data_IF_928965743037
#
_entry.id   IF_928965743037
#
_cell.length_a   1.000
_cell.length_b   1.000
_cell.length_c   1.000
_cell.angle_alpha   90.00
_cell.angle_beta   90.00
_cell.angle_gamma   90.00
#
_symmetry.space_group_name_H-M   'P 1'
#
loop_
_entity.id
_entity.type
_entity.pdbx_description
1 polymer ?
#
# COMPACT_ATOMS: atom_id res chain seq x y z
N UNK A 1 -1.88 -25.04 17.51
CA UNK A 1 -1.39 -23.52 17.12
C UNK A 1 -1.00 -23.68 15.72
N UNK A 2 -1.72 -23.55 14.38
CA UNK A 2 -2.03 -23.49 13.49
C UNK A 2 -0.99 -22.58 12.98
N UNK A 3 0.01 -23.15 12.09
CA UNK A 3 1.62 -22.80 11.52
C UNK A 3 0.94 -21.70 10.25
N UNK A 4 1.20 -20.95 10.66
CA UNK A 4 0.86 -19.24 9.87
C UNK A 4 1.04 -20.17 7.99
N UNK A 5 0.59 -19.42 7.30
CA UNK A 5 0.83 -20.07 6.49
C UNK A 5 2.24 -18.83 5.63
N UNK A 6 3.39 -19.19 4.79
CA UNK A 6 4.39 -18.33 4.51
C UNK A 6 3.64 -17.53 4.10
N UNK A 7 2.71 -17.31 2.84
CA UNK A 7 2.63 -16.24 2.51
C UNK A 7 1.60 -14.93 3.29
N UNK A 8 1.06 -15.74 4.27
CA UNK A 8 0.82 -14.82 5.36
C UNK A 8 1.97 -14.02 6.47
N UNK A 9 2.96 -15.02 6.07
CA UNK A 9 3.93 -14.19 7.07
C UNK A 9 4.79 -13.48 6.05
N UNK A 10 5.07 -13.37 4.80
CA UNK A 10 5.18 -12.53 4.00
C UNK A 10 4.57 -11.14 4.09
N UNK A 11 2.65 -11.52 3.86
CA UNK A 11 2.03 -10.39 3.87
C UNK A 11 2.33 -9.61 5.58
N UNK A 12 2.58 -9.95 6.53
CA UNK A 12 2.64 -9.33 7.77
C UNK A 12 4.02 -9.00 7.45
N UNK A 13 5.31 -9.45 6.88
CA UNK A 13 6.42 -8.90 6.91
C UNK A 13 6.83 -7.87 6.04
N UNK A 14 5.88 -7.70 5.06
CA UNK A 14 5.77 -6.22 4.22
C UNK A 14 4.76 -5.14 4.91
N UNK A 15 3.34 -5.76 5.63
CA UNK A 15 2.82 -4.80 6.74
C UNK A 15 4.17 -4.06 7.08
N UNK A 16 5.03 -5.14 8.42
CA UNK A 16 5.73 -4.49 9.41
C UNK A 16 7.04 -3.89 8.80
N UNK A 17 7.47 -3.82 7.47
CA UNK A 17 8.36 -3.02 6.97
C UNK A 17 7.63 -1.73 6.62
N UNK A 18 6.20 -1.35 6.04
CA UNK A 18 5.52 -0.47 5.61
C UNK A 18 5.12 0.17 7.38
N UNK A 19 5.25 -0.30 8.24
CA UNK A 19 5.31 0.24 9.11
C UNK A 19 6.48 1.18 10.15
N UNK A 20 7.64 0.25 9.88
CA UNK A 20 8.93 0.92 10.40
C UNK A 20 9.04 2.00 8.89
N UNK A 21 8.96 2.29 7.68
CA UNK A 21 8.93 3.26 6.77
C UNK A 21 7.89 4.60 7.44
N UNK A 22 6.80 4.23 7.62
CA UNK A 22 5.72 5.17 8.80
C UNK A 22 6.21 5.67 9.73
N UNK A 23 7.21 4.99 10.67
CA UNK A 23 7.75 5.70 11.69
C UNK A 23 8.88 5.89 11.81
N UNK A 24 9.79 5.60 10.85
CA UNK A 24 10.87 6.42 10.54
C UNK A 24 10.75 7.26 9.28
N UNK A 25 9.50 7.43 8.72
CA UNK A 25 9.48 8.85 7.58
C UNK A 25 8.18 9.20 8.06
N UNK A 26 8.01 9.91 9.83
CA UNK A 26 6.52 10.45 10.02
C UNK A 26 6.32 12.22 9.34
N UNK A 27 4.78 11.79 8.84
CA UNK A 27 4.77 13.15 8.66
C UNK A 27 4.77 14.20 9.50
N UNK A 28 5.30 15.37 9.23
CA UNK A 28 5.30 16.68 10.49
C UNK A 28 4.72 18.01 9.24
N UNK A 29 4.02 18.26 10.22
CA UNK A 29 3.78 20.17 10.09
C UNK A 29 4.83 20.52 10.58
N UNK A 30 5.23 21.89 9.84
CA UNK A 30 6.16 23.05 10.04
C UNK A 30 5.55 24.83 10.91
N UNK A 31 5.85 25.07 11.60
CA UNK A 31 5.27 26.58 11.93
C UNK A 31 6.37 27.47 11.17
N UNK A 32 5.33 28.05 10.45
CA UNK A 32 5.98 29.20 9.42
C UNK A 32 6.62 30.35 10.31
N UNK A 33 7.64 31.09 10.00
CA UNK A 33 8.67 32.40 10.78
C UNK A 33 7.71 33.17 10.40
N UNK A 34 6.69 33.30 9.68
CA UNK A 34 5.46 34.66 9.62
C UNK A 34 3.91 34.43 10.17
N UNK A 35 3.62 33.19 10.86
CA UNK A 35 2.78 33.17 11.57
C UNK A 35 2.80 32.18 12.44
N UNK A 36 3.29 31.98 14.08
CA UNK A 36 3.18 31.14 14.86
C UNK A 36 2.38 29.94 14.86
N UNK A 37 1.08 30.72 14.44
CA UNK A 37 -0.46 30.26 14.95
C UNK A 37 -0.85 28.91 13.77
N UNK A 38 0.01 28.96 12.98
CA UNK A 38 -0.57 28.04 11.38
C UNK A 38 0.18 26.88 11.38
N UNK A 39 0.18 25.66 11.52
CA UNK A 39 0.50 24.53 11.49
C UNK A 39 0.64 24.21 9.84
N UNK A 40 1.86 24.22 9.03
CA UNK A 40 1.65 24.01 7.98
C UNK A 40 2.55 22.48 7.43
N UNK A 41 1.85 21.75 6.35
CA UNK A 41 2.42 20.26 6.04
C UNK A 41 3.53 20.44 5.38
N UNK A 42 4.78 20.13 6.61
CA UNK A 42 6.65 20.17 5.63
C UNK A 42 6.86 18.75 5.09
N UNK A 43 5.77 17.87 5.14
CA UNK A 43 6.21 16.51 4.29
C UNK A 43 6.62 15.63 5.21
N UNK A 44 7.39 14.17 4.71
CA UNK A 44 7.49 13.37 5.50
C UNK A 44 9.32 13.50 5.49
N UNK A 45 9.50 13.35 6.75
CA UNK A 45 10.50 13.61 7.28
C UNK A 45 11.33 12.58 8.14
N UNK A 46 12.61 12.46 8.10
CA UNK A 46 13.38 11.12 8.98
C UNK A 46 13.16 11.80 11.00
N UNK A 47 12.64 10.70 10.74
CA UNK A 47 11.93 10.76 12.64
C UNK A 47 13.36 11.46 13.62
N UNK A 48 14.35 11.02 13.06
CA UNK A 48 15.91 11.65 14.21
C UNK A 48 16.35 12.34 13.95
N UNK A 49 15.76 13.42 12.80
CA UNK A 49 16.28 14.53 12.01
C UNK A 49 15.43 16.04 11.87
N UNK A 50 14.23 15.79 12.86
CA UNK A 50 13.56 16.56 12.80
C UNK A 50 14.15 18.25 13.22
N UNK A 51 13.65 19.32 12.31
CA UNK A 51 14.12 20.64 12.81
C UNK A 51 13.40 21.15 14.49
N UNK A 52 13.26 22.13 14.82
CA UNK A 52 13.42 22.51 15.81
C UNK A 52 11.97 22.76 15.99
N UNK A 53 11.49 23.41 14.67
CA UNK A 53 10.26 23.82 14.76
C UNK A 53 8.92 23.00 14.19
N UNK A 54 9.37 21.60 14.12
CA UNK A 54 8.54 20.38 13.59
C UNK A 54 7.79 19.45 14.50
N UNK A 55 6.82 19.78 14.27
CA UNK A 55 5.78 18.75 14.77
C UNK A 55 4.93 17.71 14.23
N UNK A 56 5.22 16.69 14.58
CA UNK A 56 4.07 15.26 13.56
C UNK A 56 2.88 15.11 13.89
N UNK A 57 2.16 15.54 12.37
CA UNK A 57 1.26 15.34 11.91
C UNK A 57 0.31 14.00 12.40
N UNK A 58 -0.06 14.47 13.75
CA UNK A 58 -0.72 13.21 13.95
C UNK A 58 -2.16 12.51 13.44
N UNK A 59 -2.55 12.99 12.53
CA UNK A 59 -3.92 12.58 11.98
C UNK A 59 -3.46 12.35 10.93
N UNK A 60 -2.37 12.74 9.89
CA UNK A 60 -2.16 11.53 8.85
C UNK A 60 -1.12 10.86 9.33
N UNK A 61 -0.43 10.65 10.25
CA UNK A 61 0.44 9.91 10.51
C UNK A 61 -0.63 8.38 11.24
N UNK A 62 -1.84 8.59 12.18
CA UNK A 62 -2.96 7.84 12.08
C UNK A 62 -3.46 7.11 11.06
N UNK A 63 -3.72 8.36 10.20
CA UNK A 63 -4.40 7.43 8.76
C UNK A 63 -3.54 6.42 8.29
N UNK A 64 -2.13 6.95 8.28
CA UNK A 64 -1.28 5.67 6.93
C UNK A 64 -1.56 4.68 8.45
N UNK A 65 -1.24 4.50 9.59
CA UNK A 65 -1.26 3.21 10.07
C UNK A 65 -2.50 2.53 10.04
N UNK A 66 -3.32 3.01 10.07
CA UNK A 66 -4.84 2.55 9.92
C UNK A 66 -5.00 2.16 8.36
N UNK A 67 -4.50 2.56 7.35
CA UNK A 67 -4.58 2.41 5.95
C UNK A 67 -3.64 1.15 5.99
N UNK A 68 -2.32 1.16 6.73
CA UNK A 68 -1.59 -0.39 6.42
C UNK A 68 -2.34 -1.34 7.38
N UNK A 69 -2.26 -1.17 8.54
CA UNK A 69 -3.24 -2.00 8.93
C UNK A 69 -4.13 -2.91 8.28
N UNK A 70 -5.14 -2.08 8.30
CA UNK A 70 -6.43 -2.40 7.13
C UNK A 70 -5.91 -3.29 5.93
N UNK A 71 -4.53 -2.92 5.11
CA UNK A 71 -4.22 -3.51 4.18
C UNK A 71 -3.33 -4.79 4.55
N UNK A 72 -2.74 -4.98 5.42
CA UNK A 72 -2.46 -6.06 6.31
C UNK A 72 -3.34 -6.99 6.30
N UNK A 73 -4.70 -6.61 6.96
CA UNK A 73 -5.43 -7.63 7.41
C UNK A 73 -6.55 -8.27 5.83
N UNK A 74 -6.43 -7.56 5.47
CA UNK A 74 -7.23 -7.88 3.96
C UNK A 74 -6.47 -8.78 3.68
N UNK A 75 -5.00 -8.33 2.96
CA UNK A 75 -4.19 -9.07 2.71
C UNK A 75 -4.35 -10.53 3.35
N UNK A 76 -4.07 -10.73 4.62
CA UNK A 76 -3.95 -11.75 5.65
C UNK A 76 -5.52 -12.82 5.16
N UNK A 77 -6.66 -11.93 5.42
CA UNK A 77 -7.34 -12.71 5.28
C UNK A 77 -7.71 -13.21 3.75
N UNK A 78 -7.17 -12.88 2.75
CA UNK A 78 -7.30 -13.19 1.58
C UNK A 78 -6.23 -14.29 1.08
N UNK A 79 -4.99 -14.25 2.04
CA UNK A 79 -4.52 -15.43 2.00
C UNK A 79 -4.47 -16.46 2.72
N UNK A 80 -5.88 -16.30 3.60
CA UNK A 80 -5.99 -17.65 4.31
C UNK A 80 -5.99 -18.96 3.47
N UNK A 81 -5.84 -19.53 3.90
CA UNK A 81 -6.02 -21.55 3.06
C UNK A 81 -6.98 -21.49 3.47
N UNK A 82 -8.02 -21.42 2.43
CA UNK A 82 -9.48 -21.67 2.30
C UNK A 82 -9.32 -23.54 2.31
N UNK A 83 -9.08 -24.17 2.94
CA UNK A 83 -8.83 -25.88 3.45
C UNK A 83 -10.50 -26.06 3.35
N UNK A 84 -11.38 -25.54 3.87
CA UNK A 84 -12.56 -25.94 4.14
C UNK A 84 -13.99 -24.53 3.83
N UNK A 85 -13.73 -23.64 2.59
CA UNK A 85 -15.33 -23.93 1.67
C UNK A 85 -15.30 -23.84 0.46
N UNK A 86 -15.87 -24.98 0.66
CA UNK A 86 -16.45 -25.65 -0.56
C UNK A 86 -15.59 -25.58 -1.93
N UNK A 87 -15.31 -27.37 -2.69
CA UNK A 87 -15.36 -27.82 -3.60
C UNK A 87 -15.56 -27.44 -4.68
N UNK A 88 -15.36 -25.79 -5.16
CA UNK A 88 -15.37 -25.35 -5.98
C UNK A 88 -13.36 -24.71 -6.38
N UNK A 89 -12.85 -25.90 -7.08
CA UNK A 89 -11.32 -25.60 -7.39
C UNK A 89 -11.02 -24.49 -8.55
N UNK A 90 -11.65 -22.93 -7.43
CA UNK A 90 -11.04 -22.18 -8.42
C UNK A 90 -9.98 -21.46 -7.76
N UNK A 91 -8.88 -21.64 -7.96
CA UNK A 91 -7.98 -21.08 -8.04
C UNK A 91 -7.62 -19.85 -7.26
N UNK A 92 -8.15 -18.79 -6.83
CA UNK A 92 -8.29 -17.52 -6.31
C UNK A 92 -6.99 -17.11 -6.70
N UNK A 93 -7.10 -15.84 -7.97
CA UNK A 93 -5.70 -15.85 -8.64
C UNK A 93 -5.22 -15.11 -7.86
N UNK A 94 -4.26 -15.30 -6.71
CA UNK A 94 -3.42 -14.16 -5.90
C UNK A 94 -2.88 -12.50 -6.74
N UNK A 95 -2.69 -12.94 -7.77
CA UNK A 95 -2.69 -11.59 -8.32
C UNK A 95 -3.95 -10.95 -8.66
N UNK A 96 -4.63 -11.67 -8.80
CA UNK A 96 -6.10 -10.63 -8.98
C UNK A 96 -6.81 -10.15 -7.80
N UNK A 97 -6.60 -10.98 -6.23
CA UNK A 97 -6.49 -10.41 -4.90
C UNK A 97 -5.28 -9.19 -4.90
N UNK A 98 -4.37 -9.23 -5.24
CA UNK A 98 -3.35 -7.89 -5.20
C UNK A 98 -4.45 -6.91 -5.74
N UNK A 99 -4.68 -6.90 -7.18
CA UNK A 99 -5.05 -6.41 -8.04
C UNK A 99 -6.39 -5.17 -7.54
N UNK A 100 -7.15 -6.17 -6.71
CA UNK A 100 -8.47 -6.10 -5.82
C UNK A 100 -7.92 -4.68 -5.15
N UNK A 101 -7.03 -5.10 -4.07
CA UNK A 101 -6.69 -4.99 -3.37
C UNK A 101 -5.71 -2.94 -3.51
N UNK A 102 -5.40 -3.21 -4.58
CA UNK A 102 -4.61 -1.72 -5.54
C UNK A 102 -5.99 -1.36 -5.51
N UNK A 103 -6.61 -1.97 -6.47
CA UNK A 103 -7.79 -0.64 -6.76
C UNK A 103 -8.94 -0.33 -5.49
N UNK A 104 -8.85 -1.22 -4.31
CA UNK A 104 -9.65 -0.53 -3.41
C UNK A 104 -8.86 0.49 -2.66
N UNK A 105 -7.61 0.87 -2.30
CA UNK A 105 -6.88 1.43 -2.54
C UNK A 105 -7.21 2.70 -2.66
N UNK A 106 -7.02 2.88 -4.28
CA UNK A 106 -6.63 3.78 -5.16
C UNK A 106 -8.25 4.23 -4.64
N UNK A 107 -9.33 3.53 -4.92
CA UNK A 107 -10.81 4.16 -4.41
C UNK A 107 -10.93 4.51 -3.20
N UNK A 108 -10.72 4.24 -1.55
CA UNK A 108 -10.02 5.17 -0.51
C UNK A 108 -9.56 6.25 -1.22
N UNK A 109 -8.00 6.21 -1.52
CA UNK A 109 -7.35 7.40 -1.70
C UNK A 109 -8.22 8.40 -2.65
N UNK A 110 -8.88 8.23 -3.68
CA UNK A 110 -9.69 9.09 -4.44
C UNK A 110 -10.72 9.49 -4.03
N UNK A 111 -11.82 8.76 -2.88
CA UNK A 111 -13.04 9.27 -2.51
C UNK A 111 -12.47 10.48 -1.38
N UNK A 112 -10.92 9.89 -0.55
CA UNK A 112 -10.82 10.76 0.81
C UNK A 112 -9.49 11.29 0.36
N UNK A 113 -8.75 12.77 -0.85
CA UNK A 113 -8.31 12.87 -1.06
C UNK A 113 -7.69 13.78 0.27
N UNK A 114 -6.66 14.58 0.25
CA UNK A 114 -5.55 15.17 1.19
C UNK A 114 -6.47 16.89 0.52
N UNK A 115 -6.45 17.41 1.92
CA UNK A 115 -7.09 18.67 1.71
C UNK A 115 -6.51 20.20 2.67
N UNK A 116 -6.35 20.83 2.08
CA UNK A 116 -5.79 22.38 2.15
C UNK A 116 -6.91 23.12 2.21
N UNK A 117 -6.92 24.36 3.26
CA UNK A 117 -7.53 25.50 3.17
C UNK A 117 -6.74 26.25 1.59
N UNK A 118 -8.06 26.93 0.87
CA UNK A 118 -7.68 27.89 -0.14
C UNK A 118 -8.62 28.66 0.51
N UNK A 119 -8.10 30.44 0.39
CA UNK A 119 -8.50 31.58 0.92
C UNK A 119 -7.96 32.56 -0.72
N UNK A 120 -8.93 33.20 -1.45
CA UNK A 120 -8.10 33.93 -2.53
C UNK A 120 -7.93 35.05 -2.00
N UNK A 121 -9.27 35.60 -1.07
CA UNK A 121 -9.48 37.03 -0.46
C UNK A 121 -8.71 37.84 0.05
N UNK A 122 -7.47 38.44 0.51
CA UNK A 122 -6.51 39.52 1.18
C UNK A 122 -5.85 38.95 2.17
N UNK A 123 -4.74 38.94 1.92
CA UNK A 123 -3.69 39.21 3.59
C UNK A 123 -3.57 37.80 3.83
N UNK A 124 -2.51 36.70 3.66
CA UNK A 124 -1.58 35.99 4.38
C UNK A 124 -2.04 35.15 5.37
N UNK A 125 -2.93 34.46 4.96
CA UNK A 125 -3.08 33.15 5.96
C UNK A 125 -1.90 32.10 4.59
N UNK A 126 -1.16 31.13 5.26
CA UNK A 126 -0.66 30.43 4.53
C UNK A 126 -1.46 28.94 4.39
N UNK A 127 -1.54 28.19 3.15
CA UNK A 127 -2.20 26.91 3.05
C UNK A 127 -1.74 25.91 4.21
N UNK A 128 -2.58 25.48 4.79
CA UNK A 128 -2.73 24.92 6.43
C UNK A 128 -3.44 23.23 5.68
N UNK A 129 -2.87 21.88 5.68
CA UNK A 129 -3.38 21.00 5.71
C UNK A 129 -4.84 20.87 6.74
N UNK A 130 -5.60 20.30 6.35
CA UNK A 130 -7.16 20.09 7.27
C UNK A 130 -6.93 18.74 7.03
N UNK A 131 -6.63 17.75 6.50
CA UNK A 131 -6.32 16.38 6.27
C UNK A 131 -7.90 15.93 5.69
N UNK A 132 -7.81 14.43 5.64
CA UNK A 132 -8.92 13.77 4.34
C UNK A 132 -10.32 13.73 4.56
N UNK A 133 -10.58 14.43 3.74
CA UNK A 133 -12.03 14.47 4.09
C UNK A 133 -12.97 13.62 2.64
N UNK A 134 -13.95 13.54 2.67
CA UNK A 134 -14.97 12.69 1.60
C UNK A 134 -15.05 13.72 0.62
N UNK A 135 -14.48 13.41 -0.79
CA UNK A 135 -14.73 14.40 -1.97
C UNK A 135 -16.11 14.97 -1.97
N UNK A 136 -17.12 14.23 -2.25
CA UNK A 136 -18.28 14.76 -2.10
C UNK A 136 -18.75 15.47 -0.95
N UNK A 137 -18.35 15.75 0.33
CA UNK A 137 -18.84 16.42 1.39
C UNK A 137 -17.64 17.75 1.45
N UNK A 138 -17.04 17.40 0.48
CA UNK A 138 -15.85 18.82 0.64
C UNK A 138 -16.26 20.04 0.58
N UNK A 139 -16.18 20.98 1.63
CA UNK A 139 -16.33 22.71 1.23
C UNK A 139 -15.71 23.19 0.51
N UNK A 140 -16.21 24.31 -0.06
CA UNK A 140 -16.11 25.32 -1.45
C UNK A 140 -14.45 26.05 -1.09
N UNK A 141 -14.00 25.89 0.36
CA UNK A 141 -12.73 26.17 0.59
C UNK A 141 -11.72 25.36 0.44
N UNK A 142 -11.89 24.38 -0.16
CA UNK A 142 -10.70 23.13 0.34
C UNK A 142 -10.53 23.07 -0.72
N UNK A 143 -8.98 23.05 -1.01
CA UNK A 143 -8.37 22.25 -2.12
C UNK A 143 -7.37 20.95 -2.27
N UNK A 144 -7.60 20.52 -3.12
CA UNK A 144 -6.57 18.93 -3.13
C UNK A 144 -5.09 19.51 -3.30
N UNK A 145 -4.31 18.79 -2.07
CA UNK A 145 -3.01 19.07 -2.01
C UNK A 145 -2.50 17.75 -2.65
N UNK A 146 -2.37 18.01 -3.71
CA UNK A 146 -1.95 17.09 -5.08
C UNK A 146 -0.36 16.40 -4.67
N UNK A 147 0.38 17.32 -4.34
CA UNK A 147 1.50 16.32 -3.89
C UNK A 147 1.46 15.01 -3.03
N UNK A 148 0.61 15.53 -1.70
CA UNK A 148 0.59 14.45 -1.10
C UNK A 148 -0.54 13.24 -1.44
N UNK A 149 -1.12 13.79 -1.99
CA UNK A 149 -2.35 12.79 -3.26
C UNK A 149 -1.29 11.93 -4.38
N UNK A 150 -0.26 12.87 -4.88
CA UNK A 150 0.43 11.62 -5.55
C UNK A 150 1.45 10.65 -4.82
N UNK A 151 1.77 11.23 -3.61
CA UNK A 151 3.01 10.70 -3.13
C UNK A 151 2.21 9.00 -2.47
N UNK A 152 0.91 9.53 -2.27
CA UNK A 152 -0.37 8.09 -2.00
C UNK A 152 -0.50 7.21 -3.08
N UNK A 153 -0.85 7.79 -4.25
CA UNK A 153 -0.92 6.90 -5.51
C UNK A 153 0.49 6.35 -5.66
N UNK A 154 1.34 6.48 -5.78
CA UNK A 154 2.86 6.16 -6.26
C UNK A 154 2.93 4.75 -5.25
N UNK A 155 2.97 5.37 -3.74
CA UNK A 155 2.82 4.13 -2.61
C UNK A 155 2.19 3.33 -2.74
N UNK A 156 0.86 3.39 -2.88
CA UNK A 156 -0.12 2.04 -3.54
C UNK A 156 0.44 1.25 -4.74
N UNK A 157 0.69 1.97 -5.78
CA UNK A 157 0.59 1.14 -6.76
C UNK A 157 2.40 0.76 -6.94
N UNK A 158 3.35 1.14 -6.11
CA UNK A 158 4.53 0.74 -6.14
C UNK A 158 4.58 -0.47 -5.06
N UNK A 159 4.06 -0.27 -3.74
CA UNK A 159 3.46 -1.76 -3.21
C UNK A 159 2.72 -3.34 -3.72
N UNK A 160 1.61 -2.38 -4.51
CA UNK A 160 0.61 -3.26 -5.10
C UNK A 160 1.68 -4.36 -6.31
N UNK A 161 2.79 -3.21 -7.40
CA UNK A 161 3.25 -3.87 -8.27
C UNK A 161 4.36 -4.86 -7.17
N UNK A 162 4.95 -4.50 -6.05
CA UNK A 162 6.10 -5.28 -5.78
C UNK A 162 5.03 -6.46 -5.03
N UNK A 163 4.34 -6.57 -4.48
CA UNK A 163 3.02 -7.70 -4.10
C UNK A 163 2.62 -8.22 -5.10
N UNK A 164 2.08 -8.15 -6.36
CA UNK A 164 2.31 -8.52 -8.20
C UNK A 164 2.86 -9.30 -8.15
N UNK A 165 4.09 -8.60 -8.62
CA UNK A 165 5.65 -9.50 -8.69
C UNK A 165 5.92 -10.54 -8.02
N UNK A 166 5.87 -10.47 -6.54
CA UNK A 166 6.44 -11.62 -5.87
C UNK A 166 5.07 -12.83 -5.74
N UNK A 167 3.43 -12.20 -6.07
CA UNK A 167 3.20 -13.57 -6.14
C UNK A 167 2.63 -14.16 -7.51
N UNK A 168 3.72 -13.52 -8.58
CA UNK A 168 3.70 -14.08 -10.02
C UNK A 168 3.90 -15.60 -10.24
N UNK A 169 3.06 -15.81 -10.31
CA UNK A 169 2.88 -17.66 -10.42
C UNK A 169 3.69 -17.91 -11.76
N UNK A 170 5.09 -18.27 -11.74
CA UNK A 170 5.74 -19.09 -13.01
C UNK A 170 4.57 -19.67 -13.83
N UNK A 171 4.62 -19.45 -14.63
CA UNK A 171 4.02 -20.74 -15.58
C UNK A 171 5.51 -21.51 -15.66
N UNK A 172 5.29 -22.34 -14.61
CA UNK A 172 5.83 -23.75 -15.09
C UNK A 172 5.39 -24.41 -16.67
N UNK A 173 6.25 -24.22 -17.16
CA UNK A 173 5.97 -24.50 -18.67
C UNK A 173 5.12 -26.04 -18.57
N UNK A 174 3.71 -26.14 -18.85
CA UNK A 174 3.11 -27.06 -18.54
C UNK A 174 3.61 -27.98 -19.86
N UNK A 175 4.19 -28.98 -19.47
CA UNK A 175 4.87 -29.74 -20.49
C UNK A 175 3.34 -30.27 -21.27
N UNK A 176 3.36 -30.04 -22.23
CA UNK A 176 2.32 -30.53 -23.42
C UNK A 176 2.52 -32.06 -23.14
N UNK A 177 1.55 -32.91 -23.00
CA UNK A 177 1.65 -34.46 -23.10
C UNK A 177 2.81 -35.18 -23.73
N UNK A 178 3.01 -34.55 -24.90
CA UNK A 178 3.83 -34.90 -25.89
C UNK A 178 5.43 -34.63 -25.37
N UNK A 179 5.78 -33.03 -24.80
CA UNK A 179 7.06 -32.50 -24.58
C UNK A 179 6.99 -33.73 -23.26
N UNK A 180 5.91 -34.06 -22.03
CA UNK A 180 6.65 -34.98 -20.92
C UNK A 180 6.88 -36.18 -21.46
N UNK A 181 5.97 -37.00 -22.67
CA UNK A 181 6.45 -38.09 -23.07
C UNK A 181 7.78 -38.00 -23.76
N UNK A 182 7.93 -37.03 -24.58
CA UNK A 182 9.81 -36.66 -24.66
C UNK A 182 10.19 -36.88 -24.11
N UNK A 183 10.56 -36.31 -22.97
CA UNK A 183 11.57 -35.91 -21.59
C UNK A 183 11.48 -37.24 -20.87
N UNK A 184 10.51 -37.94 -20.65
CA UNK A 184 10.72 -39.32 -19.84
C UNK A 184 11.48 -40.25 -21.13
N UNK A 185 11.05 -40.12 -22.35
CA UNK A 185 11.64 -41.12 -22.97
C UNK A 185 13.04 -40.61 -23.29
N UNK A 186 13.56 -39.67 -23.03
CA UNK A 186 15.04 -39.08 -22.84
C UNK A 186 15.73 -39.55 -21.82
N UNK A 187 15.12 -39.69 -20.27
CA UNK A 187 15.72 -40.25 -18.69
C UNK A 187 15.87 -41.17 -19.53
N UNK A 188 14.48 -42.05 -20.07
CA UNK A 188 14.63 -43.67 -20.33
C UNK A 188 16.06 -43.63 -20.85
N UNK A 189 16.35 -43.22 -21.75
CA UNK A 189 17.61 -43.58 -22.58
C UNK A 189 18.68 -43.33 -21.97
N UNK A 190 18.92 -42.44 -20.85
CA UNK A 190 20.14 -41.89 -20.32
C UNK A 190 20.59 -43.18 -19.60
N UNK A 191 19.30 -43.60 -19.30
CA UNK A 191 19.43 -44.53 -17.11
C UNK A 191 19.55 -46.32 -18.15
N UNK A 192 19.37 -46.45 -19.56
CA UNK A 192 19.48 -47.37 -19.93
C UNK A 192 21.48 -47.83 -20.90
N UNK A 193 22.29 -46.25 -21.01
CA UNK A 193 23.42 -46.49 -21.39
C UNK A 193 24.34 -46.16 -20.09
N UNK A 194 23.75 -46.00 -18.71
CA UNK A 194 24.80 -46.43 -17.70
C UNK A 194 24.75 -47.99 -17.14
#
# INVERSE_FOLDING_TARGET
MRIMNRKQKVALWVGLANLALILLFPPFDSFPFTDPGALIFSGFQFAFGSESNEVINRDVLFLEIVVVLVNVGIAWLLLRDAKHILVTRHRLNYQNAILLMVAANLTVILLFPPFEYFYALTNAVLPTFQGFYFIFSAGPMLAIVTPILYIEVMFVLFNGAVLWLLFRDKKEKELTPQEAIALMRELSREQSRS
#
